data_IF_714585060810
#
_entry.id   IF_714585060810
#
_cell.length_a   1.000
_cell.length_b   1.000
_cell.length_c   1.000
_cell.angle_alpha   90.00
_cell.angle_beta   90.00
_cell.angle_gamma   90.00
#
_symmetry.space_group_name_H-M   'P 1'
#
loop_
_entity.id
_entity.type
_entity.pdbx_description
1 polymer ?
#
# COMPACT_ATOMS: atom_id res chain seq x y z
N UNK A 1 -14.69 29.96 8.62
CA UNK A 1 -14.53 30.20 9.82
C UNK A 1 -13.13 29.80 10.19
N UNK A 2 -11.86 30.43 10.76
CA UNK A 2 -10.69 30.41 10.75
C UNK A 2 -10.47 28.61 11.10
N UNK A 3 -8.98 27.80 10.49
CA UNK A 3 -9.17 26.45 10.90
C UNK A 3 -8.53 26.45 12.30
N UNK A 4 -8.84 25.20 13.16
CA UNK A 4 -8.06 25.21 14.37
C UNK A 4 -7.93 26.32 15.45
N UNK A 5 -9.05 27.01 15.40
CA UNK A 5 -9.16 28.63 16.03
C UNK A 5 -10.04 27.97 17.23
N UNK A 6 -9.90 28.41 18.58
CA UNK A 6 -10.91 28.35 19.83
C UNK A 6 -11.84 28.82 19.70
N UNK A 7 -13.18 28.92 19.34
CA UNK A 7 -14.59 29.58 19.36
C UNK A 7 -15.26 29.36 20.97
N UNK A 8 -15.28 30.65 21.71
CA UNK A 8 -15.68 30.92 22.45
C UNK A 8 -17.11 31.72 22.10
N UNK A 9 -18.83 31.19 22.33
CA UNK A 9 -19.81 31.59 22.13
C UNK A 9 -19.97 32.02 23.39
N UNK A 10 -20.50 33.09 23.82
CA UNK A 10 -21.08 33.63 25.24
C UNK A 10 -22.50 34.05 24.90
N UNK A 11 -23.47 33.83 25.42
CA UNK A 11 -24.84 33.97 25.31
C UNK A 11 -25.54 34.39 26.78
N UNK A 12 -25.79 36.12 26.99
CA UNK A 12 -25.66 36.48 27.69
C UNK A 12 -26.42 36.31 28.55
N UNK A 13 -26.75 36.94 30.03
CA UNK A 13 -28.21 37.27 30.71
C UNK A 13 -29.14 37.70 30.00
N UNK A 14 -30.79 37.14 30.00
CA UNK A 14 -31.76 37.88 29.11
C UNK A 14 -32.23 37.39 27.97
N UNK A 15 -31.70 36.10 27.98
CA UNK A 15 -31.97 35.36 26.51
C UNK A 15 -33.26 34.69 26.41
N UNK A 16 -34.06 34.88 26.42
CA UNK A 16 -35.58 34.35 26.13
C UNK A 16 -35.31 32.84 25.76
N UNK A 17 -36.05 31.85 26.33
CA UNK A 17 -36.34 30.22 26.20
C UNK A 17 -37.34 30.27 25.17
N UNK A 18 -37.20 29.59 23.72
CA UNK A 18 -37.83 29.08 22.98
C UNK A 18 -39.27 28.38 23.67
N UNK A 19 -39.05 27.71 25.01
CA UNK A 19 -40.53 26.96 25.63
C UNK A 19 -40.94 27.82 26.41
N UNK A 20 -40.75 29.03 26.82
CA UNK A 20 -41.53 29.65 27.59
C UNK A 20 -40.70 31.46 28.66
N UNK A 21 -41.59 31.66 28.75
CA UNK A 21 -41.26 33.35 29.16
C UNK A 21 -39.86 33.63 30.10
N UNK A 22 -39.69 32.44 30.64
CA UNK A 22 -38.18 32.83 31.37
C UNK A 22 -36.83 33.21 30.78
N UNK A 23 -36.04 34.18 31.25
CA UNK A 23 -35.20 34.64 30.64
C UNK A 23 -33.99 33.82 31.70
N UNK A 24 -32.45 33.61 30.92
CA UNK A 24 -31.32 33.67 30.91
C UNK A 24 -31.19 34.20 32.44
N UNK A 25 -31.01 33.93 33.75
CA UNK A 25 -30.42 34.55 34.81
C UNK A 25 -28.71 34.98 34.61
N UNK A 26 -28.07 34.14 34.27
CA UNK A 26 -26.44 33.95 34.00
C UNK A 26 -26.27 33.79 32.46
N UNK A 27 -25.00 34.42 31.86
CA UNK A 27 -24.09 34.20 30.57
C UNK A 27 -23.79 32.63 30.57
N UNK A 28 -24.39 31.66 29.58
CA UNK A 28 -23.82 31.01 29.05
C UNK A 28 -22.50 30.86 28.26
N UNK A 29 -21.82 29.83 28.50
CA UNK A 29 -20.20 29.84 27.46
C UNK A 29 -20.09 28.59 27.36
N UNK A 30 -20.15 29.03 25.79
CA UNK A 30 -19.73 27.23 25.11
C UNK A 30 -18.49 27.51 24.40
N UNK A 31 -17.72 26.47 24.75
CA UNK A 31 -16.07 26.51 23.75
C UNK A 31 -16.04 25.21 22.93
N UNK A 32 -15.60 25.57 21.87
CA UNK A 32 -15.74 24.88 20.76
C UNK A 32 -14.56 24.89 19.91
N UNK A 33 -13.37 24.27 19.19
CA UNK A 33 -12.55 24.17 18.45
C UNK A 33 -13.27 23.88 16.81
N UNK A 34 -12.44 25.13 15.66
CA UNK A 34 -13.12 24.15 14.47
C UNK A 34 -11.53 22.95 14.10
N UNK A 35 -12.63 22.30 12.74
CA UNK A 35 -11.39 21.08 12.67
C UNK A 35 -9.90 22.01 12.52
N UNK A 36 -9.02 20.99 12.47
CA UNK A 36 -7.03 20.90 12.34
C UNK A 36 -7.19 21.55 10.73
N UNK A 37 -6.37 22.41 10.30
CA UNK A 37 -6.08 22.54 8.88
C UNK A 37 -5.46 20.98 8.21
N UNK A 38 -5.83 20.92 7.12
CA UNK A 38 -5.95 19.91 6.22
C UNK A 38 -3.97 19.30 6.08
N UNK A 39 -3.24 18.58 6.69
CA UNK A 39 -2.15 18.10 6.34
C UNK A 39 -1.75 16.75 6.19
N UNK A 40 -0.44 16.59 5.40
CA UNK A 40 -0.06 15.10 5.29
C UNK A 40 0.47 15.01 6.42
N UNK A 41 0.26 13.63 7.56
CA UNK A 41 0.43 12.91 8.59
C UNK A 41 1.80 11.97 7.88
N UNK A 42 1.58 11.07 6.85
CA UNK A 42 2.59 10.21 6.49
C UNK A 42 2.70 9.71 5.40
N UNK A 43 3.76 9.47 4.57
CA UNK A 43 3.83 9.01 3.42
C UNK A 43 4.53 7.73 3.04
N UNK A 44 3.94 6.87 2.82
CA UNK A 44 5.11 5.75 2.99
C UNK A 44 4.29 4.62 1.99
N UNK A 45 5.27 3.73 1.64
CA UNK A 45 5.14 2.77 0.84
C UNK A 45 5.15 1.07 1.16
N UNK A 46 5.99 1.22 2.36
CA UNK A 46 6.18 -0.45 3.41
C UNK A 46 5.67 -0.11 4.96
N UNK A 47 6.22 -1.13 5.34
CA UNK A 47 5.51 -0.83 6.65
C UNK A 47 6.95 -0.42 8.12
N UNK A 48 8.03 -0.78 7.49
CA UNK A 48 9.41 -0.78 8.49
C UNK A 48 10.35 0.36 8.15
N UNK A 49 9.71 1.50 7.25
CA UNK A 49 10.73 2.59 6.53
C UNK A 49 11.82 1.81 5.85
N UNK A 50 11.31 0.37 4.97
CA UNK A 50 12.64 -0.14 4.18
C UNK A 50 11.86 0.84 2.93
N UNK A 51 12.89 0.65 1.71
CA UNK A 51 13.00 0.89 0.39
C UNK A 51 11.49 0.41 -0.21
N UNK A 52 10.65 1.17 -0.75
CA UNK A 52 9.56 0.64 -2.00
C UNK A 52 10.10 -0.79 -2.87
N UNK A 53 9.64 -1.43 -2.37
CA UNK A 53 9.60 -2.50 -3.65
C UNK A 53 8.65 -2.14 -4.76
N UNK A 54 9.07 -2.71 -6.22
CA UNK A 54 8.41 -2.65 -7.45
C UNK A 54 7.09 -3.04 -6.98
N UNK A 55 5.99 -2.27 -7.85
CA UNK A 55 4.96 -2.23 -7.78
C UNK A 55 3.73 -1.69 -6.16
N UNK A 56 4.80 -1.45 -5.30
CA UNK A 56 3.94 -1.18 -4.27
C UNK A 56 3.46 0.33 -4.50
N UNK A 57 2.19 0.26 -3.71
CA UNK A 57 1.36 1.69 -4.21
C UNK A 57 2.42 2.78 -3.24
N UNK A 58 2.23 3.68 -4.18
CA UNK A 58 2.46 5.15 -2.65
C UNK A 58 0.86 5.60 -1.75
N UNK A 59 1.33 5.42 -0.58
CA UNK A 59 0.72 5.92 0.34
C UNK A 59 0.72 6.94 1.25
N UNK A 60 -0.50 7.72 1.01
CA UNK A 60 -0.04 9.14 1.70
C UNK A 60 -1.40 9.78 2.31
N UNK A 61 -1.30 9.57 4.16
CA UNK A 61 -2.05 9.76 5.14
C UNK A 61 -2.21 11.35 5.49
N UNK A 62 -3.77 11.41 5.47
CA UNK A 62 -3.98 12.77 5.74
C UNK A 62 -4.66 13.00 7.45
N UNK A 63 -4.81 13.72 8.07
CA UNK A 63 -5.19 14.07 8.83
C UNK A 63 -6.93 14.23 9.27
N UNK A 64 -7.18 14.17 7.88
CA UNK A 64 -8.73 14.22 7.67
C UNK A 64 -9.45 13.59 6.51
N UNK A 65 -10.61 12.78 6.22
CA UNK A 65 -11.50 12.55 5.57
C UNK A 65 -11.36 13.41 3.84
N UNK A 66 -10.65 12.70 2.59
CA UNK A 66 -10.75 13.67 1.44
C UNK A 66 -11.75 13.82 0.75
N UNK A 67 -12.39 14.71 0.86
CA UNK A 67 -13.36 15.02 -0.71
C UNK A 67 -13.61 14.17 -2.01
N UNK A 68 -13.19 12.76 -2.03
CA UNK A 68 -13.43 12.41 -3.46
C UNK A 68 -14.01 12.89 -4.69
N UNK A 69 -15.29 13.42 -4.77
CA UNK A 69 -16.19 14.08 -5.32
C UNK A 69 -15.55 15.52 -6.26
N UNK A 70 -14.22 16.22 -5.36
CA UNK A 70 -13.87 16.86 -5.54
C UNK A 70 -12.58 17.00 -6.29
N UNK A 71 -12.20 15.61 -6.53
CA UNK A 71 -10.66 15.31 -6.75
C UNK A 71 -11.14 15.68 -8.48
N UNK A 72 -9.49 15.81 -8.54
CA UNK A 72 -8.87 16.31 -10.06
C UNK A 72 -7.57 15.74 -10.24
N UNK A 73 -7.94 15.51 -11.32
CA UNK A 73 -6.48 14.59 -11.35
C UNK A 73 -5.08 15.67 -11.99
N UNK A 74 -5.41 16.42 -12.23
CA UNK A 74 -4.00 17.52 -12.04
C UNK A 74 -3.78 17.79 -10.48
N UNK A 75 -4.21 17.13 -9.58
CA UNK A 75 -3.95 17.30 -7.73
C UNK A 75 -2.83 16.64 -8.20
N UNK A 76 -2.72 15.33 -8.60
CA UNK A 76 -1.64 14.90 -8.34
C UNK A 76 -0.72 14.12 -9.37
N UNK A 77 0.54 14.84 -9.27
CA UNK A 77 1.85 14.63 -10.40
C UNK A 77 2.77 13.91 -9.65
N UNK A 78 3.14 12.96 -10.68
CA UNK A 78 4.18 11.72 -9.99
C UNK A 78 5.75 12.04 -11.09
N UNK A 79 6.69 12.03 -10.86
CA UNK A 79 7.83 12.53 -11.75
C UNK A 79 8.90 11.48 -10.94
N UNK A 80 9.63 10.55 -11.81
CA UNK A 80 9.84 10.64 -13.24
C UNK A 80 8.07 10.18 -13.37
N UNK A 81 7.82 10.15 -14.77
CA UNK A 81 6.32 10.02 -15.19
C UNK A 81 6.06 8.11 -15.01
N UNK A 82 4.80 8.10 -14.46
CA UNK A 82 4.61 6.47 -14.15
C UNK A 82 2.96 6.68 -14.82
N UNK A 83 3.27 6.14 -16.36
CA UNK A 83 2.58 5.85 -17.55
C UNK A 83 1.82 4.62 -16.61
N UNK A 84 0.13 5.06 -16.88
CA UNK A 84 -0.91 3.94 -16.26
C UNK A 84 -1.06 4.13 -14.55
N UNK A 85 -0.10 5.23 -14.39
CA UNK A 85 -0.90 5.56 -12.81
C UNK A 85 -2.32 5.85 -12.60
N UNK A 86 -2.78 5.54 -11.38
CA UNK A 86 -4.13 5.48 -10.71
C UNK A 86 -4.37 5.84 -9.67
N UNK A 87 -5.08 7.23 -9.12
CA UNK A 87 -4.94 7.71 -7.73
C UNK A 87 -6.58 6.82 -7.17
N UNK A 88 -6.67 6.73 -6.47
CA UNK A 88 -7.84 6.21 -5.61
C UNK A 88 -7.91 6.94 -3.86
N UNK A 89 -8.65 7.33 -3.81
CA UNK A 89 -9.02 8.05 -2.08
C UNK A 89 -9.55 7.28 -1.33
N UNK A 90 -9.28 6.43 0.16
CA UNK A 90 -9.75 5.76 0.77
C UNK A 90 -10.37 6.55 2.14
N UNK A 91 -11.20 7.43 2.42
CA UNK A 91 -11.55 7.98 3.89
C UNK A 91 -9.98 8.72 3.61
N UNK A 92 -9.40 9.15 4.46
CA UNK A 92 -8.03 10.28 4.62
C UNK A 92 -6.30 9.60 3.61
N UNK A 93 -6.88 8.35 3.22
CA UNK A 93 -5.76 8.27 2.55
C UNK A 93 -5.74 7.97 0.76
N UNK A 94 -4.69 8.79 0.41
CA UNK A 94 -4.20 8.46 -0.84
C UNK A 94 -3.43 7.89 -1.07
N UNK A 95 -3.68 7.20 -2.34
CA UNK A 95 -3.46 5.93 -2.86
C UNK A 95 -2.76 5.76 -4.28
N UNK A 96 -1.61 6.35 -4.63
CA UNK A 96 -1.03 5.96 -6.17
C UNK A 96 -0.52 4.60 -6.20
N UNK A 97 -1.42 4.17 -7.45
CA UNK A 97 -0.81 2.98 -7.76
C UNK A 97 -0.19 3.00 -9.56
N UNK A 98 0.68 2.25 -9.68
CA UNK A 98 1.08 2.30 -10.98
C UNK A 98 2.35 1.06 -11.16
N UNK A 99 3.15 0.76 -12.73
CA UNK A 99 4.05 0.09 -12.48
C UNK A 99 5.22 0.58 -12.77
N UNK A 100 5.56 1.10 -11.17
CA UNK A 100 6.98 1.69 -10.39
C UNK A 100 8.28 0.44 -10.70
N UNK A 101 9.27 1.23 -11.05
CA UNK A 101 10.29 0.64 -11.11
C UNK A 101 11.07 0.82 -10.31
N UNK A 102 11.96 -0.56 -10.21
CA UNK A 102 13.07 -0.56 -8.54
C UNK A 102 14.23 0.49 -8.96
N UNK A 103 14.90 0.76 -7.95
CA UNK A 103 16.22 1.41 -8.29
C UNK A 103 15.65 2.87 -8.67
N UNK A 104 14.52 3.13 -8.22
CA UNK A 104 14.05 4.90 -8.62
C UNK A 104 13.54 5.54 -7.72
N UNK A 105 13.15 6.76 -7.72
CA UNK A 105 13.16 7.74 -6.76
C UNK A 105 11.92 8.17 -7.46
N UNK A 106 10.55 8.51 -6.88
CA UNK A 106 9.70 9.04 -7.35
C UNK A 106 9.13 9.92 -6.58
N UNK A 107 8.70 11.10 -6.63
CA UNK A 107 8.48 12.47 -6.36
C UNK A 107 6.54 12.26 -6.49
N UNK A 108 6.30 12.29 -5.76
CA UNK A 108 4.23 12.59 -5.86
C UNK A 108 4.24 14.11 -5.31
N UNK A 109 4.04 15.15 -6.16
CA UNK A 109 3.39 16.33 -5.76
C UNK A 109 1.96 16.33 -5.82
N UNK A 110 1.97 16.83 -4.39
CA UNK A 110 0.17 17.54 -3.97
C UNK A 110 -0.13 18.88 -4.15
N UNK A 111 -1.25 19.36 -5.01
CA UNK A 111 -1.68 20.21 -4.96
C UNK A 111 -2.13 21.21 -3.70
N UNK A 112 -1.87 22.24 -3.44
CA UNK A 112 -2.40 23.12 -2.75
C UNK A 112 -4.17 22.95 -2.69
N UNK A 113 -4.55 22.47 -3.74
CA UNK A 113 -6.21 22.69 -3.76
C UNK A 113 -6.70 21.58 -3.41
N UNK A 114 -6.29 20.11 -2.60
CA UNK A 114 -6.60 18.94 -2.46
C UNK A 114 -7.71 19.92 -1.15
N UNK A 115 -8.74 18.57 -1.27
CA UNK A 115 -9.73 19.23 -0.46
C UNK A 115 -10.42 17.84 0.76
N UNK A 116 -10.38 18.94 1.82
CA UNK A 116 -10.95 17.64 2.73
C UNK A 116 -13.06 17.17 2.69
N UNK A 117 -13.32 16.71 3.14
CA UNK A 117 -14.96 16.59 3.20
C UNK A 117 -15.41 17.66 4.47
N UNK A 118 -14.65 18.71 4.71
CA UNK A 118 -15.21 19.72 5.70
C UNK A 118 -14.86 20.83 4.51
N UNK A 119 -14.39 20.83 3.73
CA UNK A 119 -14.00 22.09 2.57
C UNK A 119 -12.76 22.43 2.95
N UNK A 120 -12.25 22.59 4.06
CA UNK A 120 -10.82 22.56 4.24
C UNK A 120 -9.88 22.36 3.21
N UNK A 121 -9.02 22.88 2.62
CA UNK A 121 -7.97 22.93 1.24
C UNK A 121 -6.43 22.50 1.75
N UNK A 122 -5.06 21.31 1.57
CA UNK A 122 -3.90 21.22 1.90
C UNK A 122 -3.56 22.70 1.80
N UNK A 123 -3.82 23.86 1.14
CA UNK A 123 -3.58 25.26 1.05
C UNK A 123 -1.95 25.55 0.72
N UNK A 124 -1.13 24.77 0.70
CA UNK A 124 -0.01 24.43 -0.07
C UNK A 124 0.19 23.36 -0.60
N UNK A 125 1.53 23.42 -2.04
CA UNK A 125 1.58 22.62 -2.62
C UNK A 125 2.48 21.42 -1.98
N UNK A 126 2.76 20.60 -1.91
CA UNK A 126 3.56 19.82 -0.84
C UNK A 126 4.77 18.70 -1.65
N UNK A 127 5.79 17.88 -1.93
CA UNK A 127 6.59 17.13 -2.45
C UNK A 127 7.04 16.29 -1.92
N UNK A 128 6.24 14.70 -1.87
CA UNK A 128 6.60 13.47 -0.72
C UNK A 128 7.47 12.52 -1.86
N UNK A 129 8.81 12.08 -1.59
CA UNK A 129 9.57 11.39 -2.19
C UNK A 129 9.75 10.02 -1.42
N UNK A 130 9.04 8.87 -2.57
CA UNK A 130 9.36 7.84 -2.42
C UNK A 130 10.53 6.86 -2.92
N UNK A 131 10.96 5.78 -2.21
CA UNK A 131 12.55 5.49 -2.93
C UNK A 131 12.18 4.06 -2.98
N UNK A 132 12.16 3.49 -4.28
CA UNK A 132 12.19 1.98 -4.69
C UNK A 132 13.20 1.75 -4.72
N UNK A 133 13.46 0.55 -4.00
CA UNK A 133 14.55 -0.49 -3.38
C UNK A 133 14.84 -1.32 -4.81
N UNK A 134 15.91 -2.38 -4.60
CA UNK A 134 15.87 -3.63 -5.90
C UNK A 134 14.71 -4.38 -6.05
N UNK A 135 13.93 -4.90 -7.02
CA UNK A 135 13.33 -5.50 -6.68
C UNK A 135 13.45 -6.98 -6.08
N UNK A 136 12.74 -7.78 -5.54
CA UNK A 136 13.09 -8.76 -4.27
C UNK A 136 13.40 -10.12 -5.58
N UNK A 137 14.58 -10.83 -5.35
CA UNK A 137 14.87 -11.81 -6.16
C UNK A 137 13.54 -13.17 -5.83
N UNK A 138 13.17 -13.43 -6.88
CA UNK A 138 11.85 -14.11 -7.28
C UNK A 138 12.27 -15.53 -8.12
N UNK A 139 12.05 -16.79 -7.88
CA UNK A 139 11.94 -17.82 -8.57
C UNK A 139 10.55 -18.37 -8.32
N UNK A 140 10.01 -18.86 -9.02
CA UNK A 140 8.26 -19.11 -9.33
C UNK A 140 8.23 -20.09 -10.33
N UNK A 141 7.91 -21.35 -9.70
CA UNK A 141 8.01 -22.72 -11.08
C UNK A 141 6.16 -22.93 -11.14
N UNK A 142 5.98 -24.36 -11.33
CA UNK A 142 4.67 -24.80 -11.08
C UNK A 142 3.79 -25.23 -9.74
N UNK A 143 2.76 -24.82 -10.28
CA UNK A 143 1.74 -24.73 -8.51
C UNK A 143 1.49 -25.96 -8.07
N UNK A 144 1.52 -26.90 -8.57
CA UNK A 144 1.34 -28.49 -8.47
C UNK A 144 2.81 -29.23 -8.09
N UNK A 145 2.49 -30.13 -6.98
CA UNK A 145 3.78 -31.02 -6.45
C UNK A 145 3.94 -32.13 -7.63
N UNK A 146 2.89 -32.15 -8.71
CA UNK A 146 3.11 -33.32 -9.62
C UNK A 146 2.75 -32.50 -10.89
N UNK A 147 3.41 -32.24 -11.71
CA UNK A 147 3.22 -31.59 -13.09
C UNK A 147 3.75 -32.60 -13.95
N UNK A 148 2.39 -33.11 -15.45
CA UNK A 148 3.08 -33.75 -16.39
C UNK A 148 3.26 -33.16 -17.67
N UNK A 149 4.03 -33.06 -17.84
CA UNK A 149 4.97 -32.45 -19.07
C UNK A 149 4.38 -33.07 -20.70
N UNK A 150 3.96 -32.54 -21.84
CA UNK A 150 3.73 -32.78 -22.95
C UNK A 150 4.21 -33.88 -23.51
N UNK A 151 3.93 -35.26 -23.13
CA UNK A 151 4.19 -36.11 -23.74
C UNK A 151 4.26 -36.33 -25.09
N UNK A 152 3.53 -35.28 -26.19
CA UNK A 152 3.67 -35.72 -27.95
C UNK A 152 4.80 -34.27 -28.08
N UNK A 153 5.03 -33.56 -27.40
CA UNK A 153 5.89 -32.51 -27.61
C UNK A 153 7.75 -33.11 -28.28
N UNK A 154 8.31 -33.02 -28.86
CA UNK A 154 9.12 -33.11 -29.48
C UNK A 154 10.78 -33.24 -28.25
N UNK A 155 10.37 -32.39 -27.73
CA UNK A 155 11.45 -31.29 -26.59
C UNK A 155 10.21 -30.88 -25.64
N UNK A 156 10.11 -31.72 -24.46
CA UNK A 156 8.92 -31.31 -23.03
C UNK A 156 10.16 -30.23 -22.82
N UNK A 157 9.78 -29.22 -22.27
CA UNK A 157 9.98 -28.15 -21.36
C UNK A 157 9.22 -27.65 -19.50
N UNK A 158 9.79 -27.52 -18.89
CA UNK A 158 9.22 -27.39 -17.51
C UNK A 158 9.41 -25.46 -17.38
N UNK A 159 8.35 -24.67 -17.61
CA UNK A 159 8.66 -23.55 -17.79
C UNK A 159 8.85 -22.75 -16.31
N UNK A 160 10.09 -21.71 -15.73
CA UNK A 160 10.10 -21.22 -14.51
C UNK A 160 10.21 -20.19 -14.94
N UNK A 161 9.68 -18.56 -14.16
CA UNK A 161 10.19 -17.69 -14.04
C UNK A 161 10.66 -16.94 -12.63
N UNK A 162 11.66 -16.33 -13.37
CA UNK A 162 12.21 -15.09 -12.39
C UNK A 162 12.45 -13.96 -12.06
N UNK A 163 12.62 -13.67 -11.05
CA UNK A 163 12.76 -12.23 -11.26
C UNK A 163 14.39 -11.50 -10.33
N UNK A 164 15.26 -10.96 -11.03
CA UNK A 164 16.44 -10.46 -10.44
C UNK A 164 17.33 -11.97 -10.02
N UNK A 165 17.30 -13.12 -10.49
CA UNK A 165 18.06 -14.28 -10.60
C UNK A 165 18.42 -14.55 -11.99
N UNK A 166 20.08 -14.10 -12.60
CA UNK A 166 21.01 -14.57 -13.21
C UNK A 166 21.22 -16.22 -13.61
N UNK A 167 21.24 -16.80 -13.01
CA UNK A 167 21.56 -18.17 -12.64
C UNK A 167 20.98 -18.91 -11.43
N UNK A 168 20.54 -20.29 -11.80
CA UNK A 168 19.46 -21.19 -11.42
C UNK A 168 20.41 -22.51 -10.71
N UNK A 169 20.74 -22.96 -9.88
CA UNK A 169 21.15 -24.19 -9.68
C UNK A 169 20.08 -25.18 -9.69
N UNK A 170 20.37 -25.90 -10.74
CA UNK A 170 19.36 -27.25 -10.59
C UNK A 170 19.86 -28.55 -9.92
N UNK A 171 19.16 -29.44 -9.30
CA UNK A 171 19.19 -30.49 -8.90
C UNK A 171 17.95 -31.14 -9.40
N UNK A 172 18.22 -32.50 -10.34
CA UNK A 172 17.29 -33.11 -11.01
C UNK A 172 17.11 -34.59 -10.41
N UNK A 173 16.32 -35.48 -9.86
CA UNK A 173 16.03 -36.89 -9.35
C UNK A 173 15.53 -37.81 -10.22
N UNK A 174 15.71 -38.77 -10.36
CA UNK A 174 14.82 -39.79 -11.18
C UNK A 174 14.11 -40.48 -9.46
N UNK A 175 12.94 -40.80 -9.88
CA UNK A 175 12.29 -41.44 -8.90
C UNK A 175 11.20 -42.78 -9.65
N UNK A 176 10.94 -43.59 -8.41
CA UNK A 176 9.76 -44.74 -8.67
C UNK A 176 8.63 -44.30 -8.26
N UNK A 177 7.49 -45.16 -8.55
CA UNK A 177 6.07 -44.97 -8.17
C UNK A 177 6.21 -44.97 -6.26
N UNK A 178 7.09 -46.03 -6.21
CA UNK A 178 7.29 -46.07 -4.70
C UNK A 178 7.84 -45.37 -4.10
N UNK A 179 8.62 -44.44 -4.93
CA UNK A 179 9.00 -43.34 -3.49
C UNK A 179 8.09 -41.90 -3.23
N UNK A 180 6.98 -42.23 -3.82
CA UNK A 180 6.19 -41.06 -3.66
C UNK A 180 5.70 -40.48 -1.98
N UNK A 181 5.82 -41.88 -1.32
CA UNK A 181 5.08 -41.45 -0.18
C UNK A 181 6.55 -40.55 0.48
N UNK A 182 8.20 -41.31 0.59
CA UNK A 182 9.22 -40.57 0.72
C UNK A 182 9.17 -39.34 0.30
N UNK A 183 8.59 -38.82 -1.03
CA UNK A 183 8.98 -37.23 -1.48
C UNK A 183 7.59 -36.46 -0.81
N UNK A 184 6.51 -37.11 -0.43
CA UNK A 184 5.44 -36.13 0.47
C UNK A 184 6.38 -36.00 1.94
N UNK A 185 7.27 -36.98 2.57
CA UNK A 185 7.71 -36.94 3.52
C UNK A 185 8.68 -35.38 3.47
N UNK A 186 9.52 -35.15 2.39
CA UNK A 186 10.59 -34.52 1.97
C UNK A 186 9.65 -32.78 1.80
N UNK A 187 8.96 -32.95 1.15
CA UNK A 187 8.03 -31.35 0.86
C UNK A 187 7.86 -31.10 1.84
N UNK A 188 7.26 -31.88 3.33
CA UNK A 188 6.52 -31.33 4.22
C UNK A 188 7.89 -31.00 5.28
N UNK A 189 9.55 -31.52 5.54
CA UNK A 189 10.37 -31.69 6.49
C UNK A 189 10.86 -30.03 5.35
N UNK A 190 11.19 -30.18 4.27
CA UNK A 190 11.95 -28.93 3.51
C UNK A 190 11.44 -27.69 4.12
N UNK A 191 10.02 -27.24 4.37
CA UNK A 191 9.49 -26.09 4.89
C UNK A 191 9.70 -26.00 6.37
N UNK A 192 10.27 -26.96 7.15
CA UNK A 192 10.15 -27.07 9.03
C UNK A 192 11.61 -26.79 9.15
N UNK A 193 12.71 -27.35 8.31
CA UNK A 193 14.06 -27.27 9.12
C UNK A 193 15.30 -26.47 8.20
N UNK A 194 15.99 -26.16 9.12
CA UNK A 194 17.13 -25.16 8.43
C UNK A 194 18.06 -25.85 7.64
N UNK A 195 18.43 -27.38 7.17
CA UNK A 195 19.31 -28.19 6.93
C UNK A 195 18.37 -28.66 6.15
N UNK A 196 18.65 -28.67 4.58
CA UNK A 196 17.51 -29.29 3.59
C UNK A 196 17.57 -30.43 3.12
N UNK A 197 16.68 -31.39 3.55
CA UNK A 197 16.62 -33.21 3.65
C UNK A 197 16.70 -33.55 2.00
N UNK A 198 17.51 -34.56 2.07
CA UNK A 198 17.82 -35.32 0.82
C UNK A 198 16.43 -35.94 -0.14
N UNK A 199 16.29 -35.27 -1.05
CA UNK A 199 15.29 -36.09 -2.43
C UNK A 199 15.12 -37.33 -2.39
N UNK A 200 14.05 -38.28 -2.74
CA UNK A 200 14.58 -39.60 -2.76
C UNK A 200 14.93 -39.74 -4.29
N UNK A 201 15.10 -41.14 -4.20
CA UNK A 201 15.47 -41.59 -5.60
C UNK A 201 17.22 -41.04 -5.91
N UNK A 202 17.18 -41.33 -7.38
CA UNK A 202 18.73 -40.57 -7.88
C UNK A 202 18.89 -39.45 -8.76
N UNK A 203 20.15 -38.90 -7.95
CA UNK A 203 20.25 -37.31 -8.55
C UNK A 203 20.70 -37.81 -10.04
N UNK A 204 20.25 -37.18 -11.17
CA UNK A 204 20.67 -37.71 -12.44
C UNK A 204 21.04 -36.02 -12.84
N UNK A 205 20.88 -35.04 -12.40
CA UNK A 205 21.76 -33.42 -12.58
C UNK A 205 21.48 -32.90 -11.15
#
# INVERSE_FOLDING_TARGET
MPASSPITITIGPGTPSAEGPRLTEQAQTYNFSTYYPLVVESAQCSWNDEDCTPLSPMRIQFNNPLNRDAYEESWVEVSPALPGATVDIQGSTLIVSGPTKGRTSYDVTLSAAIQDTFGQTLGKTQTLRFQYGSAPAVLSGPDKILVTLDPSAAQPTLDLYTINQSRLQLRIYAVQPADWPAFQRYLRDYNQQDDWPTPPGEKVR
#
